data_IF_369921414638
#
_entry.id   IF_369921414638
#
_cell.length_a   1.000
_cell.length_b   1.000
_cell.length_c   1.000
_cell.angle_alpha   90.00
_cell.angle_beta   90.00
_cell.angle_gamma   90.00
#
_symmetry.space_group_name_H-M   'P 1'
#
loop_
_entity.id
_entity.type
_entity.pdbx_description
1 polymer ?
#
# COMPACT_ATOMS: atom_id res chain seq x y z
N UNK A 1 -26.79 15.19 34.55
CA UNK A 1 -25.58 16.99 34.18
C UNK A 1 -24.78 15.48 33.26
N UNK A 2 -25.19 15.35 31.72
CA UNK A 2 -23.87 14.63 31.14
C UNK A 2 -22.61 15.49 31.21
N UNK A 3 -21.57 14.73 31.62
CA UNK A 3 -20.07 15.47 31.48
C UNK A 3 -20.13 15.86 29.73
N UNK A 4 -19.71 17.00 29.93
CA UNK A 4 -19.56 17.77 28.52
C UNK A 4 -18.71 16.94 27.73
N UNK A 5 -18.72 15.89 26.81
CA UNK A 5 -17.14 14.79 26.07
C UNK A 5 -16.38 16.09 25.56
N UNK A 6 -15.18 15.64 25.99
CA UNK A 6 -13.91 16.48 25.77
C UNK A 6 -13.61 16.01 24.56
N UNK A 7 -12.71 17.15 23.46
CA UNK A 7 -12.44 17.07 21.99
C UNK A 7 -11.67 15.37 22.40
N UNK A 8 -10.54 14.91 23.16
CA UNK A 8 -9.93 13.83 23.53
C UNK A 8 -10.85 12.63 23.54
N UNK A 9 -12.35 12.57 24.60
CA UNK A 9 -13.06 12.02 25.05
C UNK A 9 -13.62 11.12 23.53
N UNK A 10 -14.31 12.39 22.45
CA UNK A 10 -14.50 11.99 21.33
C UNK A 10 -13.52 11.38 20.31
N UNK A 11 -12.33 11.56 20.38
CA UNK A 11 -11.34 11.19 19.48
C UNK A 11 -11.43 9.53 19.64
N UNK A 12 -10.88 9.09 21.44
CA UNK A 12 -11.05 7.78 21.96
C UNK A 12 -12.20 7.03 21.48
N UNK A 13 -13.42 7.89 21.77
CA UNK A 13 -14.60 7.04 21.81
C UNK A 13 -14.64 6.35 19.96
N UNK A 14 -14.39 7.07 19.18
CA UNK A 14 -14.43 7.18 17.64
C UNK A 14 -13.35 5.70 17.38
N UNK A 15 -11.96 5.95 17.48
CA UNK A 15 -10.91 5.27 17.63
C UNK A 15 -11.42 3.63 17.92
N UNK A 16 -11.78 3.39 19.19
CA UNK A 16 -12.68 2.53 19.81
C UNK A 16 -13.70 1.96 19.11
N UNK A 17 -14.28 2.86 18.31
CA UNK A 17 -15.58 2.12 17.72
C UNK A 17 -14.77 1.63 16.26
N UNK A 18 -14.06 2.10 15.57
CA UNK A 18 -13.68 1.80 14.53
C UNK A 18 -12.96 0.31 15.03
N UNK A 19 -12.10 0.31 15.68
CA UNK A 19 -11.47 -0.97 16.51
C UNK A 19 -12.36 -2.07 16.37
N UNK A 20 -12.88 -1.49 17.01
CA UNK A 20 -14.79 -2.80 17.35
C UNK A 20 -14.92 -3.31 16.13
N UNK A 21 -15.08 -2.58 15.02
CA UNK A 21 -15.25 -3.24 13.44
C UNK A 21 -14.33 -3.53 12.92
N UNK A 22 -12.90 -3.93 13.73
CA UNK A 22 -11.71 -4.47 12.85
C UNK A 22 -11.14 -3.44 11.75
N UNK A 23 -11.07 -2.38 11.82
CA UNK A 23 -10.40 -1.39 11.72
C UNK A 23 -8.48 -0.98 12.26
N UNK A 24 -7.82 -1.29 11.78
CA UNK A 24 -6.30 -0.69 12.90
C UNK A 24 -6.08 0.92 13.20
N UNK A 25 -6.74 1.56 12.30
CA UNK A 25 -6.90 2.79 12.90
C UNK A 25 -5.95 3.75 12.99
N UNK A 26 -4.52 3.12 12.63
CA UNK A 26 -3.39 4.09 13.53
C UNK A 26 -2.96 5.09 13.09
N UNK A 27 -3.17 5.27 11.91
CA UNK A 27 -2.83 6.87 11.23
C UNK A 27 -3.83 7.79 11.03
N UNK A 28 -4.67 7.44 11.25
CA UNK A 28 -6.07 8.22 11.66
C UNK A 28 -5.89 8.53 13.10
N UNK A 29 -5.70 8.04 13.95
CA UNK A 29 -5.40 8.04 15.21
C UNK A 29 -4.33 9.24 15.70
N UNK A 30 -3.24 8.67 14.96
CA UNK A 30 -2.19 10.21 15.18
C UNK A 30 -2.23 11.10 14.39
N UNK A 31 -2.96 11.29 13.16
CA UNK A 31 -3.53 12.34 12.58
C UNK A 31 -4.41 13.22 13.74
N UNK A 32 -5.65 12.50 14.22
CA UNK A 32 -6.57 13.22 15.30
C UNK A 32 -5.73 13.62 16.79
N UNK A 33 -4.83 12.87 17.37
CA UNK A 33 -4.10 13.30 18.38
C UNK A 33 -3.61 14.88 18.17
N UNK A 34 -2.46 14.73 16.55
CA UNK A 34 -1.85 15.97 16.30
C UNK A 34 -2.66 16.96 15.94
N UNK A 35 -3.97 17.02 15.49
CA UNK A 35 -5.44 17.67 15.52
C UNK A 35 -5.55 17.93 17.05
N UNK A 36 -5.79 17.05 17.67
CA UNK A 36 -6.34 17.86 19.24
C UNK A 36 -5.33 18.91 19.66
N UNK A 37 -4.02 18.23 19.52
CA UNK A 37 -3.03 18.99 20.11
C UNK A 37 -2.44 20.53 19.45
N UNK A 38 -3.15 20.78 17.91
CA UNK A 38 -3.26 22.14 17.29
C UNK A 38 -4.00 22.87 18.31
N UNK A 39 -5.23 21.79 18.29
CA UNK A 39 -6.81 22.42 18.96
C UNK A 39 -6.31 23.08 20.33
N UNK A 40 -5.67 22.33 21.17
CA UNK A 40 -5.24 22.81 22.33
C UNK A 40 -4.43 24.29 22.27
N UNK A 41 -3.97 24.20 21.73
CA UNK A 41 -2.58 25.60 21.10
C UNK A 41 -3.45 26.64 20.65
N UNK A 42 -4.29 26.83 20.23
CA UNK A 42 -4.59 27.48 19.47
C UNK A 42 -6.13 27.74 19.42
N UNK A 43 -7.12 27.31 20.08
CA UNK A 43 -8.49 27.14 20.61
C UNK A 43 -8.17 26.99 21.66
N UNK A 44 -7.88 26.93 23.34
CA UNK A 44 -7.77 26.53 24.16
C UNK A 44 -9.42 26.55 24.88
N UNK A 45 -9.54 25.43 25.13
CA UNK A 45 -11.21 25.09 25.89
C UNK A 45 -11.92 24.26 24.68
N UNK A 46 -11.37 24.53 23.48
CA UNK A 46 -12.31 23.64 22.49
C UNK A 46 -13.34 22.07 22.70
N UNK A 47 -14.32 22.21 22.84
CA UNK A 47 -14.78 21.07 23.59
C UNK A 47 -15.59 19.98 22.04
N UNK A 48 -15.33 20.53 20.49
CA UNK A 48 -15.97 20.22 19.63
C UNK A 48 -14.98 20.66 18.09
N UNK A 49 -15.42 20.05 17.00
CA UNK A 49 -14.69 20.40 16.11
C UNK A 49 -15.76 21.54 15.37
N UNK A 50 -14.79 22.77 15.45
CA UNK A 50 -15.67 24.35 14.85
C UNK A 50 -15.05 24.25 12.94
N UNK A 51 -16.24 25.14 12.68
CA UNK A 51 -15.01 25.79 11.00
C UNK A 51 -14.19 26.62 11.28
N UNK A 52 -14.02 27.40 12.47
CA UNK A 52 -12.45 28.02 12.92
C UNK A 52 -11.16 27.26 13.12
N UNK A 53 -11.52 26.03 13.67
CA UNK A 53 -10.66 25.16 14.12
C UNK A 53 -9.66 24.33 12.40
N UNK A 54 -11.22 23.54 12.03
CA UNK A 54 -10.95 23.15 10.72
C UNK A 54 -9.94 23.61 9.64
N UNK A 55 -10.33 25.14 9.40
CA UNK A 55 -9.50 25.80 8.59
C UNK A 55 -8.60 26.25 8.75
N UNK A 56 -8.35 26.82 10.22
CA UNK A 56 -7.14 26.84 10.82
C UNK A 56 -5.98 25.92 10.16
N UNK A 57 -6.90 24.65 10.76
CA UNK A 57 -5.98 23.63 10.52
C UNK A 57 -5.66 23.29 8.96
N UNK A 58 -6.39 23.41 8.42
CA UNK A 58 -5.90 23.76 6.55
C UNK A 58 -4.92 24.57 6.23
N UNK A 59 -5.54 25.95 6.85
CA UNK A 59 -4.17 26.79 6.91
C UNK A 59 -2.97 26.31 7.21
N UNK A 60 -2.54 25.79 8.25
CA UNK A 60 -1.51 25.49 9.09
C UNK A 60 -0.75 24.31 7.84
N UNK A 61 -1.40 23.54 7.59
CA UNK A 61 -1.05 22.39 6.39
C UNK A 61 -0.72 22.85 4.93
N UNK A 62 -1.35 24.50 4.76
CA UNK A 62 -1.21 24.48 3.36
C UNK A 62 -0.05 25.66 3.61
N UNK A 63 0.60 26.56 4.83
CA UNK A 63 2.04 26.42 5.13
C UNK A 63 3.27 25.92 4.85
N UNK A 64 2.58 24.56 5.30
CA UNK A 64 3.96 23.91 5.27
C UNK A 64 4.10 23.03 3.73
N UNK A 65 2.96 23.23 2.94
CA UNK A 65 3.21 22.87 1.33
C UNK A 65 3.31 21.63 1.05
N UNK A 66 2.05 20.95 2.02
CA UNK A 66 1.66 19.45 1.56
C UNK A 66 0.81 19.61 -0.03
N UNK A 67 1.00 18.17 -0.21
CA UNK A 67 0.03 17.67 -1.64
C UNK A 67 -1.36 17.41 -1.44
N UNK A 68 -1.93 17.76 -2.38
CA UNK A 68 -3.61 17.90 -2.28
C UNK A 68 -3.59 16.36 -1.43
N UNK A 69 -3.41 14.65 -2.07
CA UNK A 69 -3.21 13.74 -1.55
C UNK A 69 -3.12 13.76 0.45
N UNK A 70 -1.68 14.23 0.54
CA UNK A 70 -1.91 15.18 2.04
C UNK A 70 -2.95 15.82 2.62
N UNK A 71 -3.04 16.37 2.19
CA UNK A 71 -4.16 17.35 2.64
C UNK A 71 -5.68 16.67 3.18
N UNK A 72 -6.19 15.57 1.92
CA UNK A 72 -7.14 14.58 2.00
C UNK A 72 -7.15 13.65 2.90
N UNK A 73 -5.54 12.92 3.16
CA UNK A 73 -5.31 12.11 4.40
C UNK A 73 -5.42 13.04 5.63
N UNK A 74 -4.70 14.42 5.91
CA UNK A 74 -5.27 15.00 7.30
C UNK A 74 -5.92 15.60 7.52
N UNK A 75 -7.35 15.17 6.27
CA UNK A 75 -9.19 15.96 6.59
C UNK A 75 -10.12 15.17 6.99
N UNK A 76 -9.74 13.57 6.03
CA UNK A 76 -10.44 12.91 6.26
C UNK A 76 -10.61 11.95 7.50
N UNK A 77 -9.77 12.13 8.48
CA UNK A 77 -9.86 11.18 10.08
C UNK A 77 -10.94 12.56 10.69
N UNK A 78 -10.71 14.11 10.65
CA UNK A 78 -11.43 15.04 11.43
C UNK A 78 -12.41 14.90 10.84
N UNK A 79 -13.03 14.91 9.86
CA UNK A 79 -14.35 14.97 8.58
C UNK A 79 -15.01 13.35 9.72
N UNK A 80 -14.66 12.49 9.93
CA UNK A 80 -15.29 11.42 9.99
C UNK A 80 -15.38 11.37 11.84
N UNK A 81 -14.60 12.33 12.68
CA UNK A 81 -14.53 12.73 13.91
C UNK A 81 -15.98 13.72 14.02
N UNK A 82 -16.00 14.64 12.92
CA UNK A 82 -17.52 15.41 13.17
C UNK A 82 -18.73 14.51 12.75
N UNK A 83 -18.47 13.57 12.06
CA UNK A 83 -19.87 12.71 11.86
C UNK A 83 -19.81 11.74 13.22
N UNK A 84 -19.01 11.65 13.58
CA UNK A 84 -18.94 10.90 15.36
C UNK A 84 -20.15 11.30 16.62
N UNK A 85 -19.33 13.09 16.34
CA UNK A 85 -19.88 13.83 17.28
C UNK A 85 -21.16 14.09 17.01
N UNK A 86 -21.80 14.16 15.57
CA UNK A 86 -22.92 14.28 15.44
C UNK A 86 -24.01 13.58 16.03
N UNK A 87 -23.54 11.83 15.56
CA UNK A 87 -23.98 10.78 15.91
C UNK A 87 -24.48 10.49 16.96
N UNK A 88 -23.54 11.66 17.88
CA UNK A 88 -23.75 11.46 19.31
C UNK A 88 -23.91 12.44 19.90
N UNK A 89 -24.87 13.41 18.89
CA UNK A 89 -25.73 14.70 19.65
C UNK A 89 -25.11 15.73 19.99
N UNK A 90 -23.64 15.78 19.46
CA UNK A 90 -22.97 17.17 20.13
C UNK A 90 -22.78 17.91 18.30
N UNK A 91 -22.85 18.43 18.96
CA UNK A 91 -23.00 20.12 17.31
C UNK A 91 -21.16 19.89 16.95
N UNK A 92 -20.86 20.22 15.24
CA UNK A 92 -19.66 19.77 14.77
C UNK A 92 -19.86 20.42 13.61
N UNK A 93 -18.38 20.97 13.10
CA UNK A 93 -18.81 21.44 11.79
C UNK A 93 -18.17 20.51 10.89
N UNK A 94 -18.88 20.05 9.87
CA UNK A 94 -18.41 19.10 8.76
C UNK A 94 -17.67 19.80 7.75
N UNK A 95 -16.47 19.73 7.54
CA UNK A 95 -16.46 20.50 6.06
C UNK A 95 -17.01 20.33 5.01
N UNK A 96 -17.18 20.71 4.38
CA UNK A 96 -18.44 19.95 2.77
C UNK A 96 -17.74 19.57 1.87
N UNK A 97 -17.98 18.65 0.68
CA UNK A 97 -18.15 17.62 -0.16
C UNK A 97 -16.96 18.85 -1.03
N UNK A 98 -15.94 19.01 -2.23
CA UNK A 98 -15.38 19.29 -2.73
C UNK A 98 -14.88 20.93 -2.53
N UNK A 99 -14.60 21.22 -1.26
CA UNK A 99 -13.73 22.40 -1.16
C UNK A 99 -12.41 21.77 -1.09
N UNK A 100 -11.43 20.56 -0.76
CA UNK A 100 -10.41 20.22 -1.02
C UNK A 100 -10.30 19.69 -2.36
N UNK A 101 -8.99 20.32 -2.94
CA UNK A 101 -8.53 20.07 -4.20
C UNK A 101 -8.51 18.62 -4.41
N UNK A 102 -8.93 17.39 -5.32
CA UNK A 102 -8.83 16.49 -5.84
C UNK A 102 -7.21 15.58 -6.16
N UNK A 103 -6.78 15.46 -5.31
CA UNK A 103 -5.53 14.35 -5.89
C UNK A 103 -5.48 14.01 -7.03
N UNK A 104 -3.93 14.04 -7.99
CA UNK A 104 -4.09 13.90 -9.18
C UNK A 104 -4.08 12.31 -9.34
N UNK A 105 -4.58 11.75 -9.77
CA UNK A 105 -4.47 9.90 -10.20
C UNK A 105 -3.19 9.94 -10.16
N UNK A 106 -2.22 8.60 -9.27
CA UNK A 106 -1.16 8.19 -9.90
C UNK A 106 -1.54 7.49 -10.85
N UNK A 107 -0.93 7.17 -11.88
CA UNK A 107 -0.51 6.28 -13.21
C UNK A 107 0.72 5.42 -12.36
N UNK A 108 0.41 4.16 -12.65
CA UNK A 108 1.47 2.84 -11.86
C UNK A 108 2.84 2.97 -13.17
N UNK A 109 3.86 2.98 -13.28
CA UNK A 109 4.85 2.64 -13.91
C UNK A 109 4.51 1.12 -14.04
N UNK A 110 4.15 0.67 -15.32
CA UNK A 110 4.35 -0.46 -15.57
C UNK A 110 5.44 -1.33 -15.99
N UNK A 111 6.00 -1.96 -15.87
CA UNK A 111 7.37 -2.35 -16.25
C UNK A 111 7.74 -3.40 -17.52
N UNK A 112 8.46 -2.96 -18.90
CA UNK A 112 8.91 -3.65 -19.54
C UNK A 112 9.63 -4.74 -19.14
N UNK A 113 9.48 -6.29 -19.97
CA UNK A 113 10.14 -6.98 -19.61
C UNK A 113 11.78 -7.26 -19.17
N UNK A 114 12.82 -5.87 -20.55
CA UNK A 114 14.05 -5.36 -20.14
C UNK A 114 13.95 -4.65 -18.69
N UNK A 115 13.09 -3.98 -18.41
CA UNK A 115 13.66 -2.86 -17.04
C UNK A 115 12.85 -4.29 -15.35
N UNK A 116 12.46 -4.92 -16.17
CA UNK A 116 11.91 -6.09 -15.01
C UNK A 116 13.62 -6.43 -14.70
N UNK A 117 14.09 -7.47 -15.84
CA UNK A 117 15.86 -7.68 -15.90
C UNK A 117 16.50 -7.22 -15.45
N UNK A 118 16.34 -5.66 -15.78
CA UNK A 118 17.30 -4.48 -15.37
C UNK A 118 17.58 -4.72 -13.54
N UNK A 119 15.81 -4.43 -13.35
CA UNK A 119 16.04 -3.67 -11.99
C UNK A 119 16.26 -4.95 -11.17
N UNK A 120 16.19 -6.30 -11.64
CA UNK A 120 16.26 -7.78 -10.50
C UNK A 120 17.79 -8.02 -10.67
N UNK A 121 18.81 -7.46 -12.06
CA UNK A 121 19.97 -8.01 -11.99
C UNK A 121 20.91 -6.79 -11.05
N UNK A 122 20.18 -5.82 -11.14
CA UNK A 122 20.78 -5.11 -9.89
C UNK A 122 20.54 -4.93 -8.70
N UNK A 123 19.22 -5.79 -8.25
CA UNK A 123 19.40 -6.58 -6.64
C UNK A 123 20.28 -7.51 -6.62
N UNK A 124 20.48 -7.81 -7.81
CA UNK A 124 21.57 -9.43 -7.42
C UNK A 124 22.82 -9.33 -7.03
N UNK A 125 23.15 -7.83 -7.66
CA UNK A 125 25.07 -7.32 -7.64
C UNK A 125 24.24 -6.62 -6.50
N UNK A 126 23.45 -6.72 -5.61
CA UNK A 126 23.91 -5.72 -4.21
C UNK A 126 25.03 -6.27 -3.35
N UNK A 127 25.94 -5.41 -2.85
CA UNK A 127 27.05 -5.63 -2.20
C UNK A 127 26.94 -6.03 -0.96
N UNK A 128 27.34 -6.63 0.00
CA UNK A 128 27.68 -6.70 1.25
C UNK A 128 28.28 -5.26 1.62
N UNK A 129 27.54 -5.18 3.31
CA UNK A 129 27.91 -3.90 3.89
C UNK A 129 28.08 -3.68 5.41
N UNK A 130 28.59 -3.66 6.13
CA UNK A 130 28.99 -4.30 7.51
C UNK A 130 27.62 -3.47 8.12
N UNK A 131 27.48 -2.41 7.98
CA UNK A 131 26.20 -1.51 8.48
C UNK A 131 25.22 -2.00 8.51
N UNK A 132 24.98 -2.94 7.22
CA UNK A 132 23.09 -3.81 6.86
C UNK A 132 23.89 -5.02 6.56
N UNK A 133 24.26 -6.41 6.82
CA UNK A 133 24.99 -7.21 7.19
C UNK A 133 23.86 -7.94 5.79
N UNK A 134 22.31 -8.28 6.06
CA UNK A 134 21.75 -8.87 5.45
C UNK A 134 21.37 -8.28 3.93
N UNK A 135 21.44 -6.75 3.37
CA UNK A 135 21.14 -6.52 2.35
C UNK A 135 21.21 -6.71 1.79
N UNK A 136 22.45 -7.46 1.26
CA UNK A 136 23.13 -8.10 -0.06
C UNK A 136 21.86 -9.89 -0.27
N UNK A 137 21.06 -10.51 0.55
CA UNK A 137 20.78 -11.64 0.61
C UNK A 137 18.71 -10.91 0.69
N UNK A 138 18.71 -9.85 1.34
CA UNK A 138 17.45 -9.85 1.57
C UNK A 138 16.97 -9.23 0.65
N UNK A 139 17.49 -7.92 0.05
CA UNK A 139 16.72 -7.22 -1.28
C UNK A 139 16.23 -8.10 -2.68
N UNK A 140 17.46 -8.64 -3.17
CA UNK A 140 17.11 -9.54 -4.35
C UNK A 140 16.18 -10.35 -4.09
N UNK A 141 15.62 -11.28 -2.70
CA UNK A 141 14.60 -11.88 -2.88
C UNK A 141 13.03 -11.42 -2.67
N UNK A 142 13.22 -9.96 -1.61
CA UNK A 142 12.38 -9.39 -1.71
C UNK A 142 11.88 -8.86 -2.47
N UNK A 143 12.06 -8.48 -3.19
CA UNK A 143 11.92 -7.34 -5.09
C UNK A 143 11.00 -8.30 -5.35
N UNK A 144 11.40 -9.71 -5.34
CA UNK A 144 11.51 -10.95 -6.80
C UNK A 144 9.98 -11.33 -5.74
N UNK A 145 9.45 -11.70 -4.39
CA UNK A 145 8.60 -11.97 -3.93
C UNK A 145 7.63 -11.03 -4.34
N UNK A 146 7.89 -9.59 -3.43
CA UNK A 146 6.74 -8.43 -4.35
C UNK A 146 6.01 -8.95 -5.93
N UNK A 147 6.88 -8.49 -6.75
CA UNK A 147 6.56 -9.15 -8.21
C UNK A 147 5.65 -10.29 -8.20
N UNK A 148 6.62 -11.46 -8.11
CA UNK A 148 6.12 -12.81 -8.20
C UNK A 148 4.66 -13.18 -7.38
N UNK A 149 4.50 -12.79 -6.47
CA UNK A 149 3.56 -12.74 -5.81
C UNK A 149 2.49 -11.73 -5.08
N UNK A 150 2.71 -10.67 -6.23
CA UNK A 150 2.21 -9.33 -6.27
C UNK A 150 1.46 -9.08 -4.59
N UNK A 151 2.57 -9.11 -3.88
CA UNK A 151 2.18 -8.32 -2.53
C UNK A 151 2.47 -7.16 -2.18
N UNK A 152 1.27 -6.63 -1.34
CA UNK A 152 1.60 -4.82 -0.93
C UNK A 152 3.20 -5.31 0.06
N UNK A 153 4.00 -4.22 -0.11
CA UNK A 153 5.54 -4.28 0.46
C UNK A 153 4.92 -3.89 2.08
N UNK A 154 3.94 -3.91 2.70
CA UNK A 154 3.79 -4.04 3.93
C UNK A 154 3.72 -5.59 4.68
N UNK A 155 3.07 -6.27 3.48
CA UNK A 155 2.47 -7.94 3.24
C UNK A 155 4.06 -8.70 3.78
N UNK A 156 5.10 -8.66 2.30
CA UNK A 156 6.32 -8.75 2.32
C UNK A 156 7.19 -8.43 3.27
N UNK A 157 7.46 -7.54 3.57
CA UNK A 157 8.06 -7.24 4.54
C UNK A 157 7.62 -7.69 6.06
N UNK A 158 6.97 -7.77 6.12
CA UNK A 158 6.22 -8.59 7.70
C UNK A 158 6.03 -9.96 7.52
N UNK A 159 6.33 -11.12 6.60
CA UNK A 159 6.53 -12.03 6.35
C UNK A 159 7.17 -12.69 7.30
N UNK A 160 6.83 -13.24 8.26
CA UNK A 160 7.46 -14.64 9.50
C UNK A 160 8.20 -15.53 8.70
N UNK A 161 9.10 -16.26 9.28
CA UNK A 161 9.80 -17.03 8.82
C UNK A 161 9.02 -18.59 9.13
N UNK A 162 8.06 -18.49 9.70
CA UNK A 162 6.97 -19.41 9.94
C UNK A 162 5.71 -19.71 9.00
N UNK A 163 5.46 -18.30 8.45
CA UNK A 163 4.63 -18.10 7.19
C UNK A 163 5.48 -18.07 5.91
N UNK A 164 6.46 -18.92 5.65
CA UNK A 164 6.93 -18.90 4.65
C UNK A 164 6.83 -20.83 4.79
N UNK A 165 6.33 -21.79 4.03
CA UNK A 165 6.31 -22.83 3.45
C UNK A 165 7.00 -23.26 2.26
N UNK A 166 8.48 -23.68 2.52
CA UNK A 166 9.25 -23.43 1.51
C UNK A 166 9.47 -24.74 0.75
N UNK A 167 9.01 -25.87 1.64
CA UNK A 167 8.71 -27.63 1.28
C UNK A 167 7.48 -27.93 0.29
N UNK A 168 6.37 -27.27 0.83
CA UNK A 168 5.51 -27.30 -0.53
C UNK A 168 5.19 -25.84 -1.27
N UNK A 169 6.44 -25.02 -1.05
CA UNK A 169 6.22 -23.95 -1.70
C UNK A 169 4.72 -22.86 -1.54
N UNK A 170 4.32 -22.79 -0.61
CA UNK A 170 2.98 -21.78 0.15
C UNK A 170 3.64 -20.62 0.83
N UNK A 171 2.56 -19.61 0.62
CA UNK A 171 3.08 -18.45 1.87
C UNK A 171 1.51 -18.03 2.26
N UNK A 172 1.94 -17.82 4.03
CA UNK A 172 0.68 -17.72 4.38
C UNK A 172 0.72 -15.41 5.26
N UNK A 173 -0.03 -15.56 3.93
CA UNK A 173 -0.32 -13.68 4.03
C UNK A 173 -1.29 -13.64 5.41
N UNK A 174 -0.66 -13.30 6.67
CA UNK A 174 -1.28 -12.61 7.75
C UNK A 174 -1.70 -11.10 7.45
N UNK A 175 -2.58 -10.83 8.42
CA UNK A 175 -2.88 -9.18 9.45
C UNK A 175 -2.84 -8.79 7.61
N UNK A 176 -3.61 -9.12 6.63
CA UNK A 176 -3.69 -8.27 5.26
C UNK A 176 -4.81 -6.96 5.83
N UNK A 177 -4.78 -5.98 4.47
CA UNK A 177 -5.79 -5.28 4.51
C UNK A 177 -7.07 -5.54 4.69
N UNK A 178 -7.98 -5.07 5.64
CA UNK A 178 -9.14 -5.79 5.75
C UNK A 178 -9.04 -6.93 5.97
N UNK A 179 -8.11 -7.50 7.00
CA UNK A 179 -8.27 -9.46 7.86
C UNK A 179 -8.87 -9.97 7.13
N UNK A 180 -7.96 -9.84 5.98
CA UNK A 180 -7.99 -11.14 4.82
C UNK A 180 -7.07 -11.83 4.98
N UNK A 181 -6.89 -13.21 5.75
CA UNK A 181 -5.53 -13.53 5.40
C UNK A 181 -5.83 -14.63 4.51
N UNK A 182 -4.53 -14.93 3.58
CA UNK A 182 -4.78 -15.87 2.39
C UNK A 182 -3.35 -17.40 2.23
N UNK A 183 -3.21 -17.89 1.38
CA UNK A 183 -2.33 -18.33 0.95
C UNK A 183 -1.76 -18.23 -0.50
N UNK A 184 -1.04 -18.20 -0.76
CA UNK A 184 -0.31 -18.14 -2.11
C UNK A 184 0.68 -19.50 -2.71
N UNK A 185 0.43 -19.69 -3.35
CA UNK A 185 1.94 -20.61 -3.98
C UNK A 185 2.72 -20.26 -4.49
N UNK A 186 3.84 -20.46 -4.12
CA UNK A 186 5.16 -19.80 -4.80
C UNK A 186 5.67 -20.62 -6.04
N UNK A 187 5.89 -20.29 -7.20
CA UNK A 187 6.53 -20.59 -8.31
C UNK A 187 7.88 -21.65 -8.02
N UNK A 188 8.16 -22.32 -8.63
CA UNK A 188 9.16 -23.40 -8.41
C UNK A 188 10.47 -22.22 -8.53
N UNK A 189 11.38 -21.34 -9.63
CA UNK A 189 12.05 -20.66 -9.38
C UNK A 189 12.46 -19.98 -8.04
N UNK A 190 10.85 -19.27 -7.65
CA UNK A 190 11.31 -18.19 -6.39
C UNK A 190 11.09 -18.86 -5.39
N UNK A 191 10.50 -20.45 -5.44
CA UNK A 191 11.09 -21.73 -3.92
C UNK A 191 12.57 -21.92 -3.61
N UNK A 192 13.05 -22.22 -4.85
CA UNK A 192 14.51 -22.39 -4.97
C UNK A 192 14.84 -21.34 -3.92
N UNK A 193 15.25 -20.02 -4.71
CA UNK A 193 15.65 -18.87 -4.33
C UNK A 193 15.25 -18.49 -2.74
N UNK A 194 14.34 -18.97 -1.49
CA UNK A 194 13.95 -19.25 -0.82
C UNK A 194 15.09 -20.34 -0.09
N UNK A 195 14.83 -21.28 -0.62
CA UNK A 195 15.98 -22.28 -0.03
C UNK A 195 17.28 -21.26 0.08
N UNK A 196 17.94 -21.50 -0.97
CA UNK A 196 19.43 -20.88 -0.75
C UNK A 196 19.23 -19.77 0.26
N UNK A 197 18.23 -19.04 0.04
CA UNK A 197 18.41 -17.81 0.97
C UNK A 197 18.18 -18.32 2.41
N UNK A 198 17.09 -18.89 2.85
CA UNK A 198 16.95 -19.71 4.19
C UNK A 198 18.05 -20.17 4.69
N UNK A 199 19.14 -20.88 3.79
CA UNK A 199 20.30 -21.81 4.28
C UNK A 199 21.28 -20.75 4.69
N UNK A 200 21.05 -19.59 4.28
CA UNK A 200 22.47 -18.44 4.46
C UNK A 200 21.75 -17.56 5.94
N UNK A 201 20.75 -17.59 5.94
CA UNK A 201 20.16 -16.93 7.37
C UNK A 201 19.65 -18.06 8.51
N UNK A 202 19.75 -19.48 7.99
CA UNK A 202 19.14 -20.23 9.16
C UNK A 202 20.45 -20.34 10.22
N UNK A 203 20.01 -20.21 11.24
CA UNK A 203 20.33 -20.19 12.68
C UNK A 203 21.29 -18.43 13.37
N UNK A 204 20.79 -17.63 12.90
CA UNK A 204 21.14 -16.09 12.69
C UNK A 204 20.16 -15.57 14.36
N UNK A 205 20.69 -15.23 14.78
CA UNK A 205 19.94 -14.60 16.53
C UNK A 205 18.93 -13.39 16.28
N UNK A 206 17.71 -13.91 16.28
CA UNK A 206 17.07 -12.78 15.99
C UNK A 206 15.97 -12.76 14.89
N UNK A 207 16.31 -14.21 14.34
CA UNK A 207 15.80 -14.52 12.75
C UNK A 207 14.21 -15.04 12.54
N UNK A 208 13.18 -14.29 13.16
CA UNK A 208 11.78 -14.02 13.05
C UNK A 208 11.02 -14.26 12.05
N UNK A 209 11.75 -12.67 11.46
CA UNK A 209 11.30 -12.07 9.99
C UNK A 209 11.95 -12.66 8.79
N UNK A 210 11.06 -12.97 7.61
CA UNK A 210 11.75 -13.45 6.68
C UNK A 210 12.75 -13.17 6.43
N UNK A 211 12.52 -11.77 6.04
CA UNK A 211 13.19 -10.11 5.49
C UNK A 211 13.88 -9.58 7.16
N UNK A 212 14.88 -9.83 7.45
CA UNK A 212 15.11 -8.96 9.05
C UNK A 212 15.51 -8.02 8.55
N UNK A 213 15.41 -6.39 9.24
CA UNK A 213 15.92 -5.44 9.14
C UNK A 213 17.88 -5.48 9.60
N UNK A 214 17.93 -4.11 9.79
CA UNK A 214 19.63 -4.42 10.15
C UNK A 214 19.51 -4.78 11.72
N UNK A 215 18.87 -4.51 12.57
CA UNK A 215 18.12 -4.87 14.07
C UNK A 215 18.00 -6.15 14.24
N UNK A 216 18.02 -7.20 15.13
CA UNK A 216 17.91 -8.92 15.46
C UNK A 216 16.65 -8.65 15.86
N UNK A 217 15.71 -9.38 15.48
CA UNK A 217 14.18 -9.44 15.70
C UNK A 217 13.15 -7.94 15.45
N UNK A 218 13.87 -7.25 14.65
CA UNK A 218 13.39 -5.81 14.01
C UNK A 218 12.79 -6.69 12.23
N UNK A 219 11.67 -6.01 12.20
CA UNK A 219 11.55 -6.55 10.36
C UNK A 219 12.22 -4.79 9.66
N UNK A 220 12.17 -4.90 8.46
CA UNK A 220 12.45 -4.30 7.66
C UNK A 220 11.55 -2.68 7.31
N UNK A 221 12.07 -2.05 7.68
CA UNK A 221 11.35 -0.66 7.75
C UNK A 221 10.82 -0.48 6.29
N UNK A 222 9.50 0.36 5.96
CA UNK A 222 9.47 1.06 4.81
C UNK A 222 10.03 1.83 4.17
N UNK A 223 10.57 2.83 5.21
CA UNK A 223 11.94 3.45 4.58
C UNK A 223 13.11 3.08 4.05
N UNK A 224 13.51 1.51 4.80
CA UNK A 224 14.55 1.30 4.14
C UNK A 224 14.49 0.54 3.08
N UNK A 225 13.14 -0.31 2.78
CA UNK A 225 12.34 -0.68 1.23
C UNK A 225 12.64 0.07 0.35
N UNK A 226 12.01 1.24 0.34
CA UNK A 226 11.57 2.34 -0.49
C UNK A 226 13.15 3.25 -1.01
N UNK A 227 14.48 3.01 0.27
CA UNK A 227 15.87 3.73 0.09
C UNK A 227 17.00 3.28 -1.05
N UNK A 228 16.71 1.65 -0.91
CA UNK A 228 16.92 0.71 -1.67
C UNK A 228 16.57 0.61 -2.92
N UNK A 229 15.16 0.63 -3.31
CA UNK A 229 14.31 0.51 -3.94
C UNK A 229 14.90 1.49 -5.49
N UNK A 230 14.94 2.47 -4.81
CA UNK A 230 15.28 3.85 -5.54
C UNK A 230 16.64 3.74 -6.26
N UNK A 231 17.67 3.00 -5.06
CA UNK A 231 19.05 3.27 -5.79
C UNK A 231 18.89 1.94 -6.81
N UNK A 232 18.20 0.70 -6.40
CA UNK A 232 18.40 0.03 -7.71
C UNK A 232 17.74 0.19 -9.07
N UNK A 233 16.56 1.61 -8.64
CA UNK A 233 15.75 1.86 -10.17
C UNK A 233 17.21 2.66 -11.15
N UNK A 234 17.92 3.24 -10.06
CA UNK A 234 19.19 4.57 -10.14
C UNK A 234 20.51 3.22 -11.31
N UNK A 235 20.80 2.58 -10.66
CA UNK A 235 21.45 1.16 -11.13
C UNK A 235 20.99 0.62 -12.35
N UNK A 236 19.92 0.27 -12.56
CA UNK A 236 19.40 -0.06 -13.44
C UNK A 236 18.92 0.86 -14.90
N UNK A 237 19.22 2.25 -14.82
CA UNK A 237 18.78 3.63 -15.30
C UNK A 237 17.21 3.41 -15.71
N UNK A 238 16.76 2.89 -15.05
CA UNK A 238 15.37 3.15 -14.84
C UNK A 238 14.97 4.64 -14.08
N UNK A 239 14.60 5.53 -14.99
CA UNK A 239 14.48 6.77 -14.30
C UNK A 239 13.13 7.02 -13.41
N UNK A 240 13.42 7.74 -12.08
CA UNK A 240 12.44 7.69 -11.35
C UNK A 240 11.65 9.24 -10.97
N UNK A 241 12.26 10.71 -11.41
CA UNK A 241 11.29 11.73 -11.64
C UNK A 241 11.23 12.25 -10.30
N UNK A 242 11.76 11.65 -9.23
CA UNK A 242 12.15 12.85 -8.11
C UNK A 242 10.98 11.67 -7.34
N UNK A 243 10.52 13.03 -6.00
CA UNK A 243 10.03 12.56 -5.07
C UNK A 243 8.35 12.79 -5.22
N UNK A 244 7.49 12.17 -5.63
CA UNK A 244 5.79 12.07 -6.04
C UNK A 244 5.50 11.56 -7.42
N UNK A 245 6.85 11.48 -7.42
CA UNK A 245 6.79 11.13 -9.33
C UNK A 245 7.65 9.69 -9.60
N UNK A 246 7.23 9.32 -10.93
CA UNK A 246 8.38 7.51 -11.15
C UNK A 246 8.08 6.63 -10.42
N UNK A 247 8.24 5.21 -10.46
CA UNK A 247 8.02 4.11 -10.10
C UNK A 247 8.34 3.86 -8.95
N UNK A 248 7.33 3.18 -8.50
CA UNK A 248 6.91 2.96 -6.73
C UNK A 248 7.33 1.23 -6.69
N UNK A 249 7.76 0.60 -5.15
CA UNK A 249 7.45 0.00 -4.98
C UNK A 249 6.07 -1.39 -5.11
N UNK A 250 5.43 -0.36 -4.86
CA UNK A 250 3.88 -1.39 -5.11
C UNK A 250 3.61 -1.26 -6.47
N UNK A 251 3.83 -0.53 -8.00
CA UNK A 251 4.22 -0.94 -9.27
C UNK A 251 4.96 -2.16 -9.45
N UNK A 252 5.75 -2.61 -8.76
CA UNK A 252 5.63 -4.19 -9.38
C UNK A 252 4.50 -5.30 -8.97
N UNK A 253 4.01 -5.10 -7.70
CA UNK A 253 2.24 -5.32 -8.15
C UNK A 253 1.48 -5.16 -9.55
N UNK A 254 1.68 -3.98 -9.31
CA UNK A 254 0.70 -3.40 -10.62
C UNK A 254 0.84 -4.35 -12.12
N UNK A 255 2.60 -4.17 -12.21
CA UNK A 255 3.22 -5.18 -13.43
C UNK A 255 2.78 -6.36 -13.30
N UNK A 256 3.06 -7.16 -12.34
CA UNK A 256 2.45 -8.24 -12.20
C UNK A 256 1.03 -8.86 -13.05
N UNK A 257 0.16 -8.31 -12.01
CA UNK A 257 -0.83 -8.28 -12.32
C UNK A 257 -1.03 -7.50 -13.80
N UNK A 258 -0.56 -6.63 -14.52
CA UNK A 258 -1.12 -6.67 -16.19
C UNK A 258 -0.43 -7.81 -16.72
N UNK A 259 0.85 -7.99 -16.33
CA UNK A 259 1.70 -9.16 -16.98
C UNK A 259 0.65 -10.70 -17.30
N UNK A 260 0.83 -10.83 -15.71
CA UNK A 260 -0.24 -11.73 -16.16
C UNK A 260 -1.57 -12.29 -16.95
N UNK A 261 -2.35 -10.79 -17.27
CA UNK A 261 -3.20 -10.20 -18.38
C UNK A 261 -3.03 -10.38 -19.29
N UNK A 262 -2.04 -9.94 -19.89
CA UNK A 262 -1.54 -9.52 -21.29
C UNK A 262 -1.05 -10.80 -21.72
N UNK A 263 -0.23 -12.17 -20.60
CA UNK A 263 -0.15 -13.14 -20.81
C UNK A 263 -1.34 -14.33 -21.17
N UNK A 264 -2.51 -13.90 -20.22
CA UNK A 264 -3.80 -14.81 -20.66
C UNK A 264 -4.37 -14.42 -21.80
N UNK A 265 -4.65 -13.08 -22.35
CA UNK A 265 -4.96 -12.53 -23.71
C UNK A 265 -3.82 -13.35 -24.78
N UNK A 266 -3.14 -13.01 -24.70
CA UNK A 266 -2.14 -13.82 -25.57
C UNK A 266 -2.10 -15.13 -25.87
N UNK A 267 -2.74 -15.82 -24.58
CA UNK A 267 -2.80 -17.41 -24.89
C UNK A 267 -4.01 -17.97 -25.14
N UNK A 268 -4.88 -16.36 -25.38
CA UNK A 268 -6.34 -16.84 -25.68
C UNK A 268 -6.82 -17.70 -24.47
N UNK A 269 -6.36 -17.75 -23.31
CA UNK A 269 -7.31 -18.11 -22.07
C UNK A 269 -8.55 -17.02 -21.48
N UNK A 270 -9.53 -17.80 -20.91
CA UNK A 270 -10.74 -17.54 -20.96
C UNK A 270 -10.21 -15.90 -19.13
N UNK A 271 -10.31 -14.84 -19.54
CA UNK A 271 -9.80 -13.99 -18.48
C UNK A 271 -11.21 -13.50 -17.83
N UNK A 272 -12.35 -13.87 -18.02
CA UNK A 272 -13.23 -13.62 -17.21
C UNK A 272 -13.82 -14.59 -15.74
N UNK A 273 -13.37 -15.95 -16.61
CA UNK A 273 -12.93 -17.24 -15.01
C UNK A 273 -11.44 -17.27 -14.20
N UNK A 274 -10.55 -16.35 -15.21
CA UNK A 274 -9.11 -15.73 -14.01
C UNK A 274 -9.42 -14.81 -13.36
N UNK A 275 -10.04 -13.14 -14.07
CA UNK A 275 -10.21 -12.28 -12.80
C UNK A 275 -10.37 -12.90 -11.61
N UNK A 276 -11.73 -13.31 -11.06
CA UNK A 276 -11.95 -13.61 -9.67
C UNK A 276 -10.92 -14.40 -9.14
N UNK A 277 -9.95 -15.14 -9.55
CA UNK A 277 -8.38 -15.82 -8.91
C UNK A 277 -7.92 -14.70 -8.79
N UNK A 278 -7.26 -13.86 -10.10
CA UNK A 278 -6.49 -12.89 -9.28
C UNK A 278 -7.06 -12.16 -8.46
N UNK A 279 -7.59 -11.46 -8.25
CA UNK A 279 -8.53 -11.14 -7.27
C UNK A 279 -8.45 -11.32 -5.73
N UNK A 280 -8.66 -12.38 -6.11
CA UNK A 280 -8.07 -13.69 -4.34
C UNK A 280 -7.05 -13.57 -4.00
N UNK A 281 -5.73 -13.72 -5.46
CA UNK A 281 -4.59 -13.75 -5.24
C UNK A 281 -3.60 -12.57 -4.71
N UNK A 282 -4.33 -11.73 -5.29
CA UNK A 282 -4.31 -9.91 -5.22
C UNK A 282 -4.93 -9.86 -3.62
N UNK A 283 -5.64 -10.37 -3.05
CA UNK A 283 -6.27 -10.20 -1.66
C UNK A 283 -7.21 -8.47 -2.08
N UNK A 284 -7.92 -8.50 -3.00
CA UNK A 284 -8.89 -7.45 -3.54
C UNK A 284 -10.47 -7.56 -2.83
N UNK A 285 -10.83 -6.75 -1.84
CA UNK A 285 -12.32 -6.86 -1.40
C UNK A 285 -13.55 -6.68 -2.91
N UNK A 286 -12.90 -5.94 -3.63
CA UNK A 286 -13.61 -5.67 -4.48
C UNK A 286 -13.45 -6.18 -6.12
N UNK A 287 -14.28 -6.92 -7.07
CA UNK A 287 -13.63 -7.06 -8.48
C UNK A 287 -13.38 -5.87 -9.17
N UNK A 288 -13.47 -4.18 -8.71
CA UNK A 288 -13.60 -2.71 -9.52
C UNK A 288 -11.60 -2.85 -9.21
N UNK A 289 -11.54 -3.11 -8.60
CA UNK A 289 -10.31 -3.17 -7.92
C UNK A 289 -9.31 -3.80 -9.01
N UNK A 290 -9.86 -4.87 -9.20
CA UNK A 290 -8.78 -5.95 -9.89
C UNK A 290 -9.33 -5.88 -11.88
N UNK A 291 -10.58 -5.49 -11.86
CA UNK A 291 -10.90 -4.62 -13.22
C UNK A 291 -10.35 -3.42 -13.61
N UNK A 292 -9.28 -2.61 -12.47
CA UNK A 292 -8.71 -1.41 -13.27
C UNK A 292 -7.49 -2.15 -13.60
N UNK A 293 -7.68 -3.46 -13.57
CA UNK A 293 -6.03 -3.92 -13.94
C UNK A 293 -5.96 -4.32 -15.71
N UNK A 294 -7.67 -4.57 -15.99
CA UNK A 294 -8.23 -4.48 -17.68
C UNK A 294 -7.52 -3.70 -18.87
N UNK A 295 -7.98 -2.04 -17.65
CA UNK A 295 -7.72 -0.95 -18.09
C UNK A 295 -6.52 -0.83 -18.59
N UNK A 296 -5.34 -0.96 -17.53
CA UNK A 296 -4.26 -0.70 -17.36
C UNK A 296 -3.19 -1.08 -18.56
N UNK A 297 -3.57 -3.05 -18.48
CA UNK A 297 -3.59 -3.71 -19.67
C UNK A 297 -3.81 -3.46 -20.98
N UNK A 298 -4.69 -2.90 -21.29
CA UNK A 298 -5.06 -1.72 -22.63
C UNK A 298 -4.51 -0.58 -22.92
N UNK A 299 -4.07 -0.02 -21.48
CA UNK A 299 -3.51 1.43 -21.73
C UNK A 299 -2.01 0.91 -21.97
N UNK A 300 -1.29 -0.17 -21.69
CA UNK A 300 -0.20 -0.50 -21.80
C UNK A 300 0.55 -1.16 -23.00
N UNK A 301 -0.43 -1.76 -23.73
CA UNK A 301 -0.34 -3.06 -24.73
C UNK A 301 -1.39 -2.70 -25.32
N UNK A 302 -1.41 -1.45 -26.93
CA UNK A 302 -2.53 -1.49 -27.44
C UNK A 302 -3.03 -1.99 -28.70
N UNK A 303 -2.04 -3.44 -28.08
CA UNK A 303 -2.39 -4.77 -29.26
C UNK A 303 -3.15 -5.60 -28.89
N UNK A 304 -3.93 -5.69 -27.94
CA UNK A 304 -4.94 -6.38 -26.78
C UNK A 304 -5.89 -5.49 -26.55
N UNK A 305 -5.56 -4.20 -26.89
CA UNK A 305 -7.07 -2.96 -26.23
C UNK A 305 -8.18 -3.62 -27.09
N UNK A 306 -8.31 -4.26 -28.13
CA UNK A 306 -9.45 -4.83 -28.90
C UNK A 306 -10.10 -6.12 -28.55
N UNK A 307 -9.70 -7.06 -27.94
CA UNK A 307 -9.52 -8.12 -26.80
C UNK A 307 -10.44 -7.86 -25.52
N UNK A 308 -9.79 -7.02 -25.03
CA UNK A 308 -9.90 -6.28 -23.74
C UNK A 308 -11.20 -5.66 -24.15
N UNK A 309 -11.68 -5.01 -24.75
CA UNK A 309 -12.78 -4.01 -25.06
C UNK A 309 -14.34 -4.95 -25.25
N UNK A 310 -13.50 -6.15 -26.37
CA UNK A 310 -14.29 -6.90 -26.74
C UNK A 310 -15.14 -7.89 -25.05
N UNK A 311 -13.90 -8.43 -24.48
CA UNK A 311 -14.60 -8.88 -23.35
C UNK A 311 -15.16 -8.35 -22.51
N UNK A 312 -14.83 -7.27 -22.50
CA UNK A 312 -15.05 -6.50 -21.01
C UNK A 312 -15.34 -5.13 -20.90
N UNK A 313 -16.16 -4.63 -22.46
CA UNK A 313 -16.16 -3.35 -23.04
C UNK A 313 -16.99 -2.30 -21.82
N UNK A 314 -18.36 -3.47 -21.47
CA UNK A 314 -19.43 -2.94 -20.35
C UNK A 314 -19.01 -2.63 -18.72
N UNK A 315 -17.98 -3.74 -18.07
CA UNK A 315 -17.03 -3.61 -17.20
C UNK A 315 -16.13 -3.17 -16.84
N UNK A 316 -15.16 -2.38 -18.15
CA UNK A 316 -14.02 -1.90 -17.55
C UNK A 316 -14.88 0.13 -17.06
N UNK A 317 -14.40 0.24 -16.02
CA UNK A 317 -14.99 1.29 -15.73
C UNK A 317 -14.42 2.65 -16.86
N UNK A 318 -15.35 3.62 -16.86
CA UNK A 318 -14.89 4.71 -17.53
C UNK A 318 -13.17 5.33 -16.97
N UNK A 319 -12.80 6.51 -17.65
CA UNK A 319 -11.52 6.72 -17.11
C UNK A 319 -11.52 8.10 -15.75
N UNK A 320 -12.82 7.74 -15.78
CA UNK A 320 -13.55 8.64 -14.22
C UNK A 320 -13.94 7.89 -13.25
N UNK A 321 -12.48 8.01 -12.35
CA UNK A 321 -12.88 7.43 -10.92
C UNK A 321 -12.85 6.30 -10.66
N UNK A 322 -11.38 5.98 -10.02
CA UNK A 322 -11.71 4.28 -9.60
C UNK A 322 -10.93 4.24 -8.43
N UNK A 323 -11.06 3.50 -7.11
CA UNK A 323 -10.62 4.01 -5.74
C UNK A 323 -9.66 4.37 -5.70
N UNK A 324 -9.16 5.28 -4.70
CA UNK A 324 -7.97 5.58 -4.14
C UNK A 324 -7.39 4.17 -3.56
N UNK A 325 -6.49 4.20 -3.95
CA UNK A 325 -5.85 2.46 -3.14
C UNK A 325 -4.83 3.49 -2.29
N UNK A 326 -5.45 3.95 -0.82
CA UNK A 326 -4.70 4.25 0.06
C UNK A 326 -4.04 3.37 1.09
N UNK A 327 -2.73 3.09 0.42
CA UNK A 327 -1.57 2.58 1.89
C UNK A 327 -1.28 3.25 3.09
#
# INVERSE_FOLDING_TARGET
MSAAVTLADAISGLVCEKRAVGYKYVSEERVLARFEAFCASEFPGIETVTRASVEAWIAAARGRAVTPATMVSLIAPVRELARWLHRHGVEAYLLPAGVLQKPARYVPHIYSDRELAALFDATDRCRYCPEVPFRHLVMPVLFRTIYACGLRCSEARLLRVRDVDIEIGVLQIRDAKGGKDRQLPVSEPLRERFAEYHARLAGQPGWEWFFPGATPGVPLTLNNVNHNFRRFLWQARIPHGGRGHGPRVHDLRHAMAVNNLRSWFARGENVSALLPVLQTYLGHSSIGDTAYYLRLTAESYPDITARVTQAFGDIVPPATGGPADGD
#
